data_IF_049477234334
#
_entry.id   IF_049477234334
#
_cell.length_a   1.000
_cell.length_b   1.000
_cell.length_c   1.000
_cell.angle_alpha   90.00
_cell.angle_beta   90.00
_cell.angle_gamma   90.00
#
_symmetry.space_group_name_H-M   'P 1'
#
loop_
_entity.id
_entity.type
_entity.pdbx_description
1 polymer ?
#
# COMPACT_ATOMS: atom_id res chain seq x y z
N UNK A 1 -2.66 -35.03 -2.39
CA UNK A 1 -2.36 -34.00 -2.17
C UNK A 1 -3.02 -32.86 -1.94
N UNK A 2 -3.37 -31.82 -0.63
CA UNK A 2 -3.89 -30.95 -1.12
C UNK A 2 -3.03 -28.83 -0.66
N UNK A 3 -3.85 -29.00 -1.82
CA UNK A 3 -2.50 -27.37 -1.94
C UNK A 3 -3.25 -26.86 -0.77
N UNK A 4 -2.09 -26.11 -0.35
CA UNK A 4 -1.76 -24.92 0.83
C UNK A 4 -1.65 -23.35 0.44
N UNK A 5 -2.97 -22.85 1.01
CA UNK A 5 -2.21 -21.42 0.66
C UNK A 5 -1.91 -20.82 1.62
N UNK A 6 -0.85 -20.08 1.43
CA UNK A 6 -0.01 -19.67 2.28
C UNK A 6 0.06 -18.02 2.68
N UNK A 7 -1.04 -17.21 1.44
CA UNK A 7 -0.98 -15.78 1.87
C UNK A 7 -2.76 -15.27 1.04
N UNK A 8 -3.12 -14.55 1.89
CA UNK A 8 -4.44 -13.67 0.87
C UNK A 8 -3.67 -12.48 1.40
N UNK A 9 -4.28 -11.53 -0.06
CA UNK A 9 -3.56 -9.84 0.20
C UNK A 9 -4.73 -9.71 0.08
N UNK A 10 -5.05 -8.08 0.44
CA UNK A 10 -6.57 -7.38 0.18
C UNK A 10 -6.01 -5.83 -0.09
N UNK A 11 -6.60 -5.46 -1.61
CA UNK A 11 -6.05 -4.35 -2.07
C UNK A 11 -7.07 -3.54 -1.51
N UNK A 12 -6.93 -2.42 -1.11
CA UNK A 12 -7.99 -1.25 -0.82
C UNK A 12 -8.32 -0.60 -2.20
N UNK A 13 -9.80 0.04 -3.09
CA UNK A 13 -9.65 0.55 -4.21
C UNK A 13 -9.23 2.23 -4.13
N UNK A 14 -9.45 2.59 -2.59
CA UNK A 14 -9.54 3.98 -2.29
C UNK A 14 -8.05 4.22 -0.98
N UNK A 15 -7.98 5.24 -0.84
CA UNK A 15 -7.31 5.82 0.40
C UNK A 15 -8.11 5.71 1.42
N UNK A 16 -8.42 4.79 2.02
CA UNK A 16 -9.11 4.59 3.31
C UNK A 16 -8.74 5.45 5.08
N UNK A 17 -9.00 6.14 5.44
CA UNK A 17 -8.28 6.63 6.98
C UNK A 17 -8.40 5.45 7.63
N UNK A 18 -7.15 5.20 8.62
CA UNK A 18 -6.41 4.31 9.47
C UNK A 18 -7.44 3.98 10.10
N UNK A 19 -8.34 5.13 10.79
CA UNK A 19 -8.90 4.58 12.05
C UNK A 19 -10.63 3.76 11.57
N UNK A 20 -10.77 4.20 10.40
CA UNK A 20 -11.99 3.48 9.39
C UNK A 20 -11.59 1.92 8.94
N UNK A 21 -10.04 1.62 8.88
CA UNK A 21 -9.58 0.40 8.32
C UNK A 21 -9.50 -0.25 9.40
N UNK A 22 -9.52 -0.07 10.68
CA UNK A 22 -9.36 -0.83 12.40
C UNK A 22 -10.30 -1.83 11.68
N UNK A 23 -12.01 -1.24 11.51
CA UNK A 23 -12.98 -2.07 11.33
C UNK A 23 -13.18 -3.40 10.64
N UNK A 24 -12.27 -3.33 9.10
CA UNK A 24 -12.30 -4.45 8.57
C UNK A 24 -11.10 -5.35 8.84
N UNK A 25 -10.14 -4.52 9.47
CA UNK A 25 -9.00 -5.57 10.10
C UNK A 25 -9.62 -6.71 10.78
N UNK A 26 -10.55 -5.83 11.94
CA UNK A 26 -10.88 -6.66 12.84
C UNK A 26 -12.06 -7.65 12.00
N UNK A 27 -12.81 -7.39 11.32
CA UNK A 27 -13.56 -8.16 10.46
C UNK A 27 -12.80 -9.33 10.19
N UNK A 28 -11.60 -9.25 9.26
CA UNK A 28 -10.56 -10.18 8.73
C UNK A 28 -10.05 -10.70 10.10
N UNK A 29 -10.06 -10.71 11.35
CA UNK A 29 -9.38 -11.17 12.09
C UNK A 29 -10.21 -12.31 13.08
N UNK A 30 -11.51 -11.90 12.69
CA UNK A 30 -12.26 -12.45 13.52
C UNK A 30 -12.91 -14.13 12.60
N UNK A 31 -12.83 -13.88 11.11
CA UNK A 31 -12.90 -14.69 9.85
C UNK A 31 -12.14 -16.02 10.04
N UNK A 32 -10.51 -15.38 10.25
CA UNK A 32 -9.64 -16.56 10.16
C UNK A 32 -9.18 -16.90 11.98
N UNK A 33 -9.36 -16.76 12.69
CA UNK A 33 -9.47 -17.79 14.06
C UNK A 33 -7.74 -17.01 14.29
N UNK A 34 -7.52 -15.77 14.43
CA UNK A 34 -6.84 -15.24 14.86
C UNK A 34 -5.08 -15.04 14.20
N UNK A 35 -5.26 -15.42 12.82
CA UNK A 35 -3.95 -14.87 12.29
C UNK A 35 -4.01 -13.47 11.74
N UNK A 36 -2.41 -13.08 12.05
CA UNK A 36 -2.03 -11.83 11.93
C UNK A 36 -2.41 -11.22 10.72
N UNK A 37 -3.01 -10.08 10.75
CA UNK A 37 -3.04 -9.01 9.44
C UNK A 37 -2.27 -7.90 9.83
N UNK A 38 -1.15 -7.64 8.95
CA UNK A 38 -0.41 -6.25 8.98
C UNK A 38 -0.75 -5.26 7.72
N UNK A 39 -1.22 -4.20 8.18
CA UNK A 39 -1.62 -3.33 7.30
C UNK A 39 -0.42 -2.41 7.05
N UNK A 40 -0.44 -2.63 5.38
CA UNK A 40 0.49 -1.52 4.99
C UNK A 40 -0.04 -0.38 4.87
N UNK A 41 -0.12 0.85 5.79
CA UNK A 41 -0.12 2.10 5.91
C UNK A 41 0.68 3.15 4.43
N UNK A 42 0.18 3.52 3.99
CA UNK A 42 1.34 4.53 3.21
C UNK A 42 1.05 5.43 3.92
N UNK A 43 2.26 5.85 5.13
CA UNK A 43 2.78 6.67 5.73
C UNK A 43 3.45 8.27 5.46
N UNK A 44 2.77 9.22 5.76
CA UNK A 44 2.59 10.64 5.64
C UNK A 44 4.47 10.90 4.76
N UNK A 45 5.38 10.96 5.52
CA UNK A 45 6.27 10.00 5.06
C UNK A 45 7.03 9.67 3.78
N UNK A 46 6.34 7.83 3.73
CA UNK A 46 6.30 7.32 2.41
C UNK A 46 5.48 8.15 1.17
N UNK A 47 4.49 8.60 1.62
CA UNK A 47 3.38 9.59 1.20
C UNK A 47 4.97 10.51 0.28
N UNK A 48 5.06 11.53 0.93
CA UNK A 48 6.05 12.45 0.50
C UNK A 48 7.25 12.31 0.25
N UNK A 49 7.74 11.09 0.14
CA UNK A 49 8.87 10.57 0.17
C UNK A 49 8.64 9.79 -2.04
N UNK A 50 7.60 9.62 -1.77
CA UNK A 50 7.16 8.86 -3.38
C UNK A 50 6.77 10.35 -4.46
N UNK A 51 6.18 11.31 -3.50
CA UNK A 51 5.73 12.52 -4.18
C UNK A 51 7.11 13.05 -4.56
N UNK A 52 8.18 13.72 -3.64
CA UNK A 52 9.23 14.03 -3.92
C UNK A 52 10.15 13.35 -5.25
N UNK A 53 10.59 11.92 -4.94
CA UNK A 53 11.30 10.57 -6.00
C UNK A 53 10.18 11.15 -7.30
N UNK A 54 8.87 10.96 -7.54
CA UNK A 54 8.15 11.09 -8.51
C UNK A 54 8.44 12.96 -9.42
N UNK A 55 8.49 13.75 -8.71
CA UNK A 55 8.82 15.11 -8.97
C UNK A 55 10.23 14.77 -9.71
N UNK A 56 11.24 14.56 -8.78
CA UNK A 56 12.77 13.99 -9.45
C UNK A 56 13.01 13.69 -11.19
N UNK A 57 12.02 12.51 -10.49
CA UNK A 57 11.79 11.41 -12.13
C UNK A 57 11.60 12.34 -13.20
N UNK A 58 9.89 12.92 -13.09
CA UNK A 58 9.58 13.45 -14.21
C UNK A 58 10.77 14.59 -14.95
N UNK A 59 11.16 15.60 -14.15
CA UNK A 59 12.70 16.39 -14.32
C UNK A 59 13.56 15.80 -14.90
N UNK A 60 14.03 15.07 -14.59
CA UNK A 60 14.92 13.85 -14.99
C UNK A 60 14.83 13.65 -16.38
N UNK A 61 13.67 12.78 -16.37
CA UNK A 61 12.84 12.47 -17.69
C UNK A 61 12.42 14.08 -19.06
N UNK A 62 12.27 15.25 -18.43
CA UNK A 62 12.00 16.17 -19.05
C UNK A 62 13.91 16.57 -19.53
N UNK A 63 14.93 16.62 -19.06
CA UNK A 63 16.12 16.70 -19.34
C UNK A 63 16.84 15.82 -20.48
N UNK A 64 16.41 14.73 -20.29
CA UNK A 64 16.49 13.69 -21.21
C UNK A 64 15.87 13.55 -22.67
N UNK A 65 14.20 14.26 -22.25
CA UNK A 65 13.52 14.23 -23.84
C UNK A 65 13.66 16.01 -24.67
N UNK A 66 14.14 17.06 -24.22
CA UNK A 66 14.59 17.85 -24.26
C UNK A 66 15.82 18.20 -23.59
N UNK A 67 16.71 17.64 -24.29
CA UNK A 67 18.04 18.45 -23.91
C UNK A 67 18.02 19.75 -24.80
N UNK A 68 18.74 20.97 -23.63
CA UNK A 68 19.34 21.97 -24.62
C UNK A 68 20.04 21.89 -25.83
#
# INVERSE_FOLDING_TARGET
MTDRIFAITVLLEEDIPEDEVESILRAIEMIKRGHTVEPHVANRELWAATHRARQELVQKLWEVLYPE
#
